data_IF_174545084984
#
_entry.id   IF_174545084984
#
_cell.length_a   1.000
_cell.length_b   1.000
_cell.length_c   1.000
_cell.angle_alpha   90.00
_cell.angle_beta   90.00
_cell.angle_gamma   90.00
#
_symmetry.space_group_name_H-M   'P 1'
#
loop_
_entity.id
_entity.type
_entity.pdbx_description
1 polymer ?
#
# COMPACT_ATOMS: atom_id res chain seq x y z
N UNK A 1 -8.80 -15.53 -0.74
CA UNK A 1 -7.37 -14.95 -0.33
C UNK A 1 -7.72 -13.39 0.11
N UNK A 2 -7.12 -13.37 1.39
CA UNK A 2 -7.76 -11.88 1.96
C UNK A 2 -6.99 -11.24 1.66
N UNK A 3 -7.69 -9.78 0.74
CA UNK A 3 -6.63 -8.18 0.08
C UNK A 3 -6.86 -7.38 1.33
N UNK A 4 -5.62 -6.89 1.58
CA UNK A 4 -6.18 -5.54 2.67
C UNK A 4 -5.02 -4.69 2.08
N UNK A 5 -5.14 -2.94 2.55
CA UNK A 5 -4.30 -2.09 2.66
C UNK A 5 -3.39 -1.76 3.34
N UNK A 6 -2.74 -1.40 3.65
CA UNK A 6 -1.95 -0.29 4.17
C UNK A 6 -1.09 0.92 4.13
N UNK A 7 -1.20 2.00 3.97
CA UNK A 7 -1.33 2.73 3.22
C UNK A 7 -0.80 4.09 4.26
N UNK A 8 0.00 5.31 3.75
CA UNK A 8 0.06 6.13 4.52
C UNK A 8 -0.41 7.63 3.12
N UNK A 9 -1.01 8.74 3.80
CA UNK A 9 -1.87 9.49 3.22
C UNK A 9 -1.27 11.26 3.72
N UNK A 10 -1.58 11.70 2.50
CA UNK A 10 -1.56 13.63 3.29
C UNK A 10 -3.21 13.70 4.20
N UNK A 11 -3.37 15.01 4.99
CA UNK A 11 -5.03 14.85 5.10
C UNK A 11 -6.01 15.19 4.22
N UNK A 12 -5.43 15.58 3.26
CA UNK A 12 -6.04 15.69 1.46
C UNK A 12 -6.33 14.94 1.43
N UNK A 13 -6.07 13.50 0.85
CA UNK A 13 -5.67 12.40 0.21
C UNK A 13 -4.84 12.16 -0.69
N UNK A 14 -3.72 12.61 -0.86
CA UNK A 14 -2.66 12.54 -1.68
C UNK A 14 -1.66 11.32 -0.97
N UNK A 15 -1.22 10.25 -1.79
CA UNK A 15 -0.39 9.41 -1.41
C UNK A 15 1.02 9.97 -2.01
N UNK A 16 1.24 10.49 -2.88
CA UNK A 16 2.59 11.33 -3.66
C UNK A 16 2.07 12.61 -3.91
N UNK A 17 3.34 13.58 -4.27
CA UNK A 17 3.41 14.76 -5.35
C UNK A 17 2.62 14.14 -6.16
N UNK A 18 3.10 15.18 -7.56
CA UNK A 18 2.79 14.83 -8.77
C UNK A 18 3.99 13.92 -9.36
N UNK A 19 5.12 14.34 -8.79
CA UNK A 19 6.66 13.69 -9.66
C UNK A 19 6.76 12.28 -8.88
N UNK A 20 5.97 12.13 -8.24
CA UNK A 20 5.55 10.76 -7.38
C UNK A 20 6.69 10.65 -5.95
N UNK A 21 7.12 12.31 -5.72
CA UNK A 21 7.30 12.13 -4.38
C UNK A 21 6.99 12.07 -2.73
N UNK A 22 7.94 11.34 -2.16
CA UNK A 22 7.01 10.61 -0.53
C UNK A 22 7.91 11.17 0.58
N UNK A 23 9.12 12.32 -0.09
CA UNK A 23 10.02 12.80 1.15
C UNK A 23 9.30 13.69 2.32
N UNK A 24 7.64 14.05 2.06
CA UNK A 24 6.71 14.87 3.06
C UNK A 24 6.62 14.06 4.18
N UNK A 25 6.80 12.95 3.94
CA UNK A 25 6.39 11.43 5.12
C UNK A 25 7.07 12.01 6.58
N UNK A 26 8.53 12.53 5.61
CA UNK A 26 9.48 12.37 6.75
C UNK A 26 9.89 13.88 7.60
N UNK A 27 9.14 14.33 7.33
CA UNK A 27 8.74 16.18 7.89
C UNK A 27 7.13 16.58 8.36
N UNK A 28 6.51 15.71 7.69
CA UNK A 28 5.19 16.20 8.29
C UNK A 28 4.53 16.01 9.76
N UNK A 29 5.06 15.23 10.45
CA UNK A 29 4.88 15.28 11.95
C UNK A 29 6.00 15.97 12.67
N UNK A 30 5.51 15.97 14.41
CA UNK A 30 6.60 16.12 15.03
C UNK A 30 7.87 15.25 15.19
N UNK A 31 9.04 15.84 15.32
CA UNK A 31 10.22 15.35 15.53
C UNK A 31 11.01 15.04 16.99
N UNK A 32 11.59 14.14 16.87
CA UNK A 32 12.18 13.89 18.58
C UNK A 32 10.93 13.88 19.53
N UNK A 33 9.79 13.58 18.84
CA UNK A 33 8.84 12.63 20.01
C UNK A 33 9.13 11.61 20.58
N UNK A 34 8.73 10.81 21.53
CA UNK A 34 8.77 9.28 21.98
C UNK A 34 7.11 8.95 21.22
N UNK A 35 7.83 7.73 20.40
CA UNK A 35 6.99 7.27 19.71
C UNK A 35 6.44 5.80 20.43
N UNK A 36 7.12 5.72 21.30
CA UNK A 36 6.99 4.52 22.21
C UNK A 36 6.89 3.14 21.96
N UNK A 37 6.51 2.07 21.93
CA UNK A 37 6.26 0.52 21.18
C UNK A 37 5.50 1.00 20.32
N UNK A 38 5.14 2.00 19.17
CA UNK A 38 4.49 2.11 17.97
C UNK A 38 5.33 3.14 17.39
N UNK A 39 6.76 2.99 17.17
CA UNK A 39 7.60 3.00 16.12
C UNK A 39 7.55 3.22 14.42
N UNK A 40 7.11 1.85 14.38
CA UNK A 40 6.98 1.41 13.20
C UNK A 40 4.83 1.49 12.53
N UNK A 41 4.57 2.41 13.42
CA UNK A 41 3.02 2.44 13.03
C UNK A 41 2.36 1.15 13.08
N UNK A 42 2.30 -0.26 13.30
CA UNK A 42 2.11 -1.67 13.00
C UNK A 42 2.44 -2.19 12.13
N UNK A 43 3.51 -1.32 11.29
CA UNK A 43 3.63 -1.73 9.76
C UNK A 43 4.63 -3.26 9.98
N UNK A 44 5.31 -3.39 11.01
CA UNK A 44 6.23 -4.85 11.56
C UNK A 44 4.94 -5.85 11.19
N UNK A 45 4.01 -5.57 12.42
CA UNK A 45 2.92 -6.87 12.84
C UNK A 45 1.68 -6.86 11.45
N UNK A 46 1.63 -5.89 10.73
CA UNK A 46 1.00 -6.17 9.90
C UNK A 46 1.77 -6.86 8.43
N UNK A 47 2.86 -6.40 8.24
CA UNK A 47 3.85 -7.67 6.95
C UNK A 47 4.23 -9.08 7.33
N UNK A 48 4.29 -9.43 8.99
CA UNK A 48 3.56 -10.54 9.32
C UNK A 48 2.38 -11.02 9.40
N UNK A 49 1.59 -10.53 8.70
CA UNK A 49 -0.12 -11.23 8.57
C UNK A 49 0.05 -11.28 7.12
N UNK A 50 0.92 -10.83 6.26
CA UNK A 50 0.75 -10.82 5.11
C UNK A 50 1.77 -12.02 4.48
N UNK A 51 1.19 -12.76 3.17
CA UNK A 51 2.31 -13.73 2.68
C UNK A 51 2.51 -13.20 1.12
N UNK A 52 2.05 -12.10 0.97
CA UNK A 52 2.38 -11.42 -0.37
C UNK A 52 1.78 -10.06 -0.80
N UNK A 53 2.67 -9.34 -1.43
CA UNK A 53 2.39 -7.95 -1.92
C UNK A 53 1.92 -7.97 -3.75
N UNK A 54 1.23 -7.11 -3.57
CA UNK A 54 0.40 -7.19 -5.11
C UNK A 54 0.31 -5.58 -5.36
N UNK A 55 1.05 -5.27 -6.21
CA UNK A 55 1.32 -3.86 -6.71
C UNK A 55 1.34 -3.26 -7.97
N UNK A 56 1.52 -2.34 -8.45
CA UNK A 56 1.35 -1.91 -10.32
C UNK A 56 2.61 -1.22 -10.28
N UNK A 57 2.75 -1.01 -11.73
CA UNK A 57 4.31 -0.82 -12.37
C UNK A 57 4.64 0.74 -11.83
N UNK A 58 4.01 1.65 -11.36
CA UNK A 58 4.38 2.66 -10.89
C UNK A 58 4.84 2.74 -9.56
N UNK A 59 4.23 1.94 -8.56
CA UNK A 59 4.64 1.40 -7.43
C UNK A 59 5.96 1.08 -7.23
N UNK A 60 6.11 -0.27 -8.33
CA UNK A 60 7.30 -0.62 -8.28
C UNK A 60 8.47 0.66 -8.89
N UNK A 61 8.35 1.25 -10.02
CA UNK A 61 9.21 2.07 -10.62
C UNK A 61 9.75 3.36 -9.10
N UNK A 62 8.71 3.79 -8.31
CA UNK A 62 8.84 4.64 -7.11
C UNK A 62 10.27 3.72 -6.16
N UNK A 63 9.49 2.12 -5.79
CA UNK A 63 10.42 1.62 -4.90
C UNK A 63 11.74 1.30 -5.44
N UNK A 64 12.12 1.10 -6.73
CA UNK A 64 13.26 1.05 -7.15
C UNK A 64 14.38 2.48 -7.19
N UNK A 65 13.41 3.21 -7.91
CA UNK A 65 13.98 4.69 -7.42
C UNK A 65 14.94 4.85 -6.04
N UNK A 66 14.89 4.24 -4.95
CA UNK A 66 15.00 4.68 -3.66
C UNK A 66 16.45 3.79 -3.47
N UNK A 67 16.90 3.10 -4.02
CA UNK A 67 18.30 2.17 -4.73
C UNK A 67 18.43 1.98 -3.35
N UNK A 68 17.27 0.99 -2.45
CA UNK A 68 17.86 0.33 -0.75
C UNK A 68 18.67 -0.86 -1.16
N UNK A 69 19.62 -0.24 -0.47
CA UNK A 69 20.41 -1.62 0.27
C UNK A 69 19.71 -3.22 1.26
N UNK A 70 20.26 -4.23 0.67
CA UNK A 70 19.66 -5.37 1.45
C UNK A 70 19.43 -5.23 3.25
N UNK A 71 20.16 -4.55 3.60
CA UNK A 71 19.24 -4.30 5.15
C UNK A 71 18.45 -3.03 5.22
N UNK A 72 18.27 -2.12 4.15
CA UNK A 72 16.87 -1.48 4.18
C UNK A 72 15.53 -1.99 3.57
N UNK A 73 15.90 -2.97 3.14
CA UNK A 73 14.60 -4.05 2.60
C UNK A 73 13.61 -3.89 3.57
N UNK A 74 12.18 -3.49 3.66
CA UNK A 74 11.27 -3.89 4.60
C UNK A 74 10.23 -4.59 4.18
N UNK A 75 10.22 -5.38 2.73
CA UNK A 75 9.39 -6.64 2.92
C UNK A 75 10.19 -7.75 2.94
N UNK A 76 11.36 -7.86 3.70
CA UNK A 76 11.73 -9.37 3.94
C UNK A 76 11.72 -10.42 2.73
N UNK A 77 11.56 -11.29 3.18
CA UNK A 77 11.08 -12.69 1.67
C UNK A 77 10.07 -12.49 1.09
N UNK A 78 9.00 -11.60 1.59
CA UNK A 78 7.65 -11.24 1.27
C UNK A 78 7.84 -11.63 -0.34
N UNK A 79 6.83 -12.08 -1.24
CA UNK A 79 7.09 -12.46 -2.37
C UNK A 79 6.17 -11.31 -3.44
N UNK A 80 6.65 -10.18 -4.43
CA UNK A 80 5.98 -8.89 -4.52
C UNK A 80 5.58 -9.29 -6.01
N UNK A 81 4.33 -8.74 -6.23
CA UNK A 81 3.52 -9.53 -8.00
C UNK A 81 3.33 -8.36 -8.23
N UNK A 82 3.81 -8.09 -9.51
CA UNK A 82 3.75 -6.49 -10.05
C UNK A 82 2.68 -6.36 -11.28
N UNK A 83 1.28 -6.09 -10.83
CA UNK A 83 0.66 -6.14 -12.39
C UNK A 83 1.24 -4.80 -13.21
N UNK A 84 1.12 -5.22 -14.33
CA UNK A 84 1.75 -4.54 -15.99
C UNK A 84 1.54 -5.35 -17.24
N UNK A 85 0.56 -5.04 -17.84
CA UNK A 85 -0.14 -4.80 -19.19
C UNK A 85 1.14 -4.37 -20.17
N UNK A 86 2.20 -3.44 -19.48
CA UNK A 86 3.27 -3.05 -21.04
C UNK A 86 4.75 -3.25 -20.82
N UNK A 87 4.78 -3.17 -19.81
CA UNK A 87 6.11 -3.52 -19.06
C UNK A 87 6.50 -5.05 -18.75
N UNK A 88 7.26 -5.73 -19.09
CA UNK A 88 7.50 -7.24 -18.99
C UNK A 88 8.72 -7.46 -18.20
N UNK A 89 9.48 -6.43 -17.95
CA UNK A 89 10.87 -6.74 -17.13
C UNK A 89 10.92 -5.82 -16.11
N UNK A 90 11.44 -6.59 -14.48
CA UNK A 90 11.60 -5.51 -13.51
C UNK A 90 13.06 -4.76 -14.23
N UNK A 91 13.02 -3.62 -13.40
CA UNK A 91 14.20 -2.75 -13.16
C UNK A 91 15.45 -3.76 -12.60
N UNK A 92 16.38 -3.49 -12.57
CA UNK A 92 17.51 -4.55 -12.70
C UNK A 92 17.82 -4.32 -10.96
N UNK A 93 17.63 -3.95 -10.17
CA UNK A 93 17.96 -3.96 -8.74
C UNK A 93 16.78 -4.48 -8.38
N UNK A 94 15.49 -4.73 -8.92
CA UNK A 94 14.34 -5.24 -8.33
C UNK A 94 14.43 -6.76 -9.52
N UNK A 95 15.35 -6.96 -10.26
CA UNK A 95 14.84 -8.84 -10.63
C UNK A 95 14.43 -9.54 -10.32
N UNK A 96 15.39 -9.87 -8.95
CA UNK A 96 15.29 -11.12 -8.08
C UNK A 96 14.09 -10.92 -6.52
N UNK A 97 13.14 -10.14 -6.48
CA UNK A 97 12.70 -8.96 -5.87
C UNK A 97 10.89 -9.31 -5.91
N UNK A 98 10.90 -9.45 -7.00
CA UNK A 98 9.36 -9.30 -8.08
C UNK A 98 8.94 -9.76 -8.89
N UNK A 99 8.13 -10.26 -8.93
CA UNK A 99 7.69 -10.86 -10.47
C UNK A 99 6.41 -10.28 -10.88
N UNK A 100 7.04 -10.06 -12.43
CA UNK A 100 6.24 -9.77 -13.30
C UNK A 100 4.91 -10.34 -14.06
N UNK A 101 3.81 -9.23 -13.42
CA UNK A 101 2.40 -10.34 -13.51
C UNK A 101 1.86 -9.19 -14.75
N UNK A 102 0.74 -10.12 -16.20
CA UNK A 102 0.18 -9.56 -17.01
C UNK A 102 -0.88 -9.69 -17.22
N UNK A 103 -1.55 -10.76 -16.30
CA UNK A 103 -3.31 -11.20 -16.44
C UNK A 103 -3.78 -10.17 -15.60
N UNK A 104 -5.04 -10.61 -15.58
CA UNK A 104 -6.12 -9.88 -14.94
C UNK A 104 -6.16 -9.77 -13.82
N UNK A 105 -6.53 -8.94 -12.33
CA UNK A 105 -6.17 -9.17 -11.02
C UNK A 105 -7.39 -10.46 -10.99
N UNK A 106 -8.60 -10.93 -10.88
CA UNK A 106 -9.58 -12.56 -10.93
C UNK A 106 -8.20 -13.43 -10.78
N UNK A 107 -7.55 -13.37 -12.26
CA UNK A 107 -6.73 -14.17 -12.48
C UNK A 107 -5.11 -14.48 -11.88
N UNK A 108 -4.53 -13.29 -10.99
CA UNK A 108 -3.39 -13.62 -10.25
C UNK A 108 -4.39 -13.75 -8.75
N UNK A 109 -5.37 -13.40 -8.44
CA UNK A 109 -6.14 -13.96 -7.22
C UNK A 109 -6.21 -15.48 -7.55
N UNK A 110 -6.91 -16.22 -8.36
CA UNK A 110 -6.86 -17.64 -8.30
C UNK A 110 -5.77 -18.04 -8.40
N UNK A 111 -4.63 -17.97 -9.02
CA UNK A 111 -3.55 -18.52 -9.61
C UNK A 111 -2.93 -18.18 -8.09
N UNK A 112 -2.77 -17.01 -6.77
CA UNK A 112 -2.07 -17.28 -5.62
C UNK A 112 -2.51 -17.90 -4.79
N UNK A 113 -4.10 -18.00 -4.59
CA UNK A 113 -4.41 -19.04 -4.25
C UNK A 113 -4.36 -20.28 -4.30
N UNK A 114 -4.23 -20.59 -5.67
CA UNK A 114 -3.81 -22.03 -5.88
C UNK A 114 -2.58 -22.71 -5.60
N UNK A 115 -1.84 -21.35 -5.28
CA UNK A 115 -0.20 -22.10 -4.93
C UNK A 115 0.25 -21.65 -3.07
N UNK A 116 -1.50 -21.45 -2.27
CA UNK A 116 -1.44 -21.54 -1.22
C UNK A 116 -1.68 -20.07 -0.33
N UNK A 117 -1.58 -19.30 -1.06
CA UNK A 117 -1.65 -17.63 -0.78
C UNK A 117 -2.90 -17.74 0.11
N UNK A 118 -2.76 -16.92 1.47
CA UNK A 118 -4.12 -16.65 1.87
C UNK A 118 -4.50 -15.23 2.50
N UNK A 119 -2.93 -14.32 2.01
CA UNK A 119 -3.21 -12.37 2.52
C UNK A 119 -2.72 -12.40 1.62
N UNK A 120 -3.20 -10.94 0.82
CA UNK A 120 -2.26 -10.01 -0.16
C UNK A 120 -2.38 -8.71 0.65
N UNK A 121 -1.24 -8.47 0.88
CA UNK A 121 -1.20 -6.53 0.79
C UNK A 121 -1.44 -6.03 -0.31
N UNK A 122 -2.01 -5.00 -0.87
CA UNK A 122 -2.38 -4.57 -2.20
C UNK A 122 -1.62 -2.60 -1.73
N UNK A 123 -0.91 -2.18 -2.66
CA UNK A 123 -0.10 -1.16 -2.65
C UNK A 123 -0.23 -0.71 -3.91
N UNK A 124 -0.09 0.67 -3.79
CA UNK A 124 0.01 1.52 -5.09
C UNK A 124 -1.68 2.24 -5.26
N UNK A 125 -2.23 3.56 -5.13
CA UNK A 125 -4.09 4.05 -5.81
C UNK A 125 -4.78 3.47 -6.65
N UNK A 126 -3.96 3.67 -7.96
CA UNK A 126 -4.44 2.91 -9.18
C UNK A 126 -4.80 1.25 -8.72
N UNK A 127 -3.81 0.61 -8.19
CA UNK A 127 -4.39 -0.95 -8.18
C UNK A 127 -5.28 -1.02 -6.62
N UNK A 128 -4.94 -0.32 -5.76
CA UNK A 128 -6.07 -0.11 -4.69
C UNK A 128 -7.23 -0.12 -5.23
N UNK A 129 -7.50 1.23 -6.27
CA UNK A 129 -9.17 1.52 -6.54
C UNK A 129 -9.34 0.35 -7.88
N UNK A 130 -8.60 -0.31 -8.46
CA UNK A 130 -9.25 -1.37 -8.93
C UNK A 130 -9.61 -2.61 -8.16
N UNK A 131 -8.82 -3.10 -7.46
CA UNK A 131 -8.96 -3.63 -6.35
C UNK A 131 -10.64 -3.73 -5.44
N UNK A 132 -10.83 -2.38 -5.03
CA UNK A 132 -11.94 -1.63 -4.65
C UNK A 132 -13.21 -2.16 -5.30
N UNK A 133 -13.04 -1.79 -6.85
CA UNK A 133 -14.01 -1.40 -7.85
C UNK A 133 -14.13 -3.04 -8.06
N UNK A 134 -13.70 -4.28 -8.06
CA UNK A 134 -13.83 -5.88 -8.20
C UNK A 134 -13.99 -6.41 -6.69
N UNK A 135 -14.61 -5.33 -5.99
CA UNK A 135 -15.41 -5.88 -4.27
C UNK A 135 -14.32 -6.83 -3.68
N UNK A 136 -12.72 -6.32 -3.43
CA UNK A 136 -11.77 -7.42 -3.22
C UNK A 136 -11.01 -7.01 -2.22
N UNK A 137 -10.82 -5.91 -1.47
CA UNK A 137 -10.21 -5.19 -0.57
C UNK A 137 -11.15 -5.60 0.63
N UNK A 138 -10.97 -6.54 1.95
CA UNK A 138 -11.39 -6.33 3.03
C UNK A 138 -11.28 -5.40 4.04
N UNK A 139 -9.92 -5.16 3.95
CA UNK A 139 -9.33 -4.13 5.33
C UNK A 139 -8.44 -3.05 4.52
N UNK A 140 -8.86 -1.90 5.19
CA UNK A 140 -7.35 -0.56 4.92
C UNK A 140 -7.35 -0.31 6.14
N UNK A 141 -6.08 -0.22 6.23
CA UNK A 141 -5.57 0.67 7.26
C UNK A 141 -4.89 1.94 6.51
N UNK A 142 -5.12 3.19 7.13
CA UNK A 142 -4.64 4.76 6.15
C UNK A 142 -4.30 5.42 7.13
N UNK A 143 -3.02 5.47 7.15
CA UNK A 143 -2.39 6.47 8.11
C UNK A 143 -2.41 7.93 7.48
N UNK A 144 -3.14 8.53 8.18
CA UNK A 144 -2.89 10.06 7.85
C UNK A 144 -1.96 11.08 8.29
N UNK A 145 -0.97 11.68 7.83
CA UNK A 145 0.04 12.47 7.72
C UNK A 145 -0.43 13.78 8.49
N UNK A 146 -0.43 14.82 9.82
CA UNK A 146 -0.78 16.18 9.63
C UNK A 146 -0.43 17.09 8.37
N UNK A 147 -0.57 17.04 7.29
CA UNK A 147 -0.20 17.85 6.08
C UNK A 147 -1.03 17.67 5.45
N UNK A 148 -0.86 19.00 4.56
CA UNK A 148 -2.28 19.54 3.32
C UNK A 148 -1.00 19.59 2.07
N UNK A 149 -0.73 18.58 0.86
CA UNK A 149 -0.17 18.77 -0.14
C UNK A 149 -1.08 19.62 -1.04
N UNK A 150 -2.11 19.69 -1.33
CA UNK A 150 -3.01 20.85 -2.39
C UNK A 150 -2.87 20.17 -3.66
N UNK A 151 -1.92 19.34 -3.84
CA UNK A 151 -1.91 18.83 -5.27
C UNK A 151 -1.13 17.39 -4.86
N UNK A 152 -1.58 16.26 -6.28
CA UNK A 152 -0.51 15.54 -6.42
C UNK A 152 -1.47 13.87 -6.72
N UNK A 153 -0.54 12.74 -6.20
CA UNK A 153 -1.38 11.24 -6.77
C UNK A 153 -1.92 11.24 -5.82
N UNK A 154 -3.60 10.91 -5.83
CA UNK A 154 -4.62 10.60 -4.88
C UNK A 154 -4.09 9.09 -4.36
N UNK A 155 -4.97 8.51 -3.36
CA UNK A 155 -4.87 7.35 -2.88
C UNK A 155 -6.28 6.67 -3.76
N UNK A 156 -7.15 7.18 -3.84
CA UNK A 156 -8.45 7.20 -4.82
C UNK A 156 -8.31 7.39 -5.51
N UNK A 157 -9.04 6.91 -6.67
CA UNK A 157 -9.52 7.02 -8.27
C UNK A 157 -10.50 7.16 -7.78
N UNK A 158 -11.39 6.81 -9.67
CA UNK A 158 -12.94 6.87 -9.64
C UNK A 158 -13.49 5.20 -9.00
N UNK A 159 -14.06 5.56 -8.06
CA UNK A 159 -15.02 3.88 -7.93
C UNK A 159 -16.26 3.89 -8.62
N UNK A 160 -16.49 2.52 -8.91
CA UNK A 160 -17.73 2.86 -9.99
C UNK A 160 -19.17 2.38 -9.45
N UNK A 161 -18.64 2.12 -8.14
CA UNK A 161 -19.99 2.25 -7.16
C UNK A 161 -19.61 3.04 -5.91
N UNK A 162 -20.73 3.49 -4.91
CA UNK A 162 -20.44 3.88 -3.60
C UNK A 162 -19.89 2.49 -2.35
N UNK A 163 -18.41 2.56 -2.48
CA UNK A 163 -18.54 1.67 -1.24
C UNK A 163 -18.47 2.38 0.40
N UNK A 164 -19.15 1.40 1.30
CA UNK A 164 -19.27 1.61 2.31
C UNK A 164 -18.25 0.91 3.20
N UNK A 165 -17.93 1.98 4.37
CA UNK A 165 -16.33 1.29 4.64
C UNK A 165 -17.37 0.96 6.38
N UNK A 166 -16.74 0.22 7.20
CA UNK A 166 -17.66 -0.23 8.52
C UNK A 166 -16.58 -0.33 9.64
N UNK A 167 -16.68 -1.11 10.93
CA UNK A 167 -16.23 -0.81 11.81
C UNK A 167 -14.83 -0.09 12.18
N UNK A 168 -15.20 1.04 11.98
CA UNK A 168 -14.12 1.98 12.28
C UNK A 168 -12.81 1.93 13.54
N UNK A 169 -12.09 2.29 13.46
CA UNK A 169 -11.39 2.47 14.45
C UNK A 169 -9.86 3.24 14.25
N UNK A 170 -9.89 4.34 15.45
CA UNK A 170 -8.69 5.29 14.98
C UNK A 170 -7.72 5.09 16.50
N UNK A 171 -6.20 5.59 15.78
CA UNK A 171 -5.15 5.64 16.03
C UNK A 171 -4.86 7.05 16.30
N UNK A 172 -4.41 7.93 17.24
CA UNK A 172 -3.45 8.93 17.18
C UNK A 172 -2.16 8.75 17.79
N UNK A 173 -1.21 8.94 17.24
CA UNK A 173 0.36 9.12 17.84
C UNK A 173 0.46 10.36 18.21
N UNK A 174 1.92 9.96 18.94
CA UNK A 174 2.70 11.41 19.41
C UNK A 174 3.05 12.15 18.46
N UNK A 175 3.18 12.00 17.35
CA UNK A 175 4.11 12.66 16.07
C UNK A 175 2.91 13.56 15.06
N UNK A 176 1.48 13.44 15.67
CA UNK A 176 0.52 14.05 15.18
C UNK A 176 -0.07 13.07 14.13
N UNK A 177 0.26 11.82 13.61
CA UNK A 177 -0.19 11.32 12.80
C UNK A 177 -1.53 10.54 13.44
N UNK A 178 -2.45 10.22 12.48
CA UNK A 178 -3.64 9.14 12.10
C UNK A 178 -4.02 8.17 11.93
N UNK A 179 -3.55 6.99 12.67
CA UNK A 179 -4.62 5.69 11.69
C UNK A 179 -5.96 5.28 11.80
N UNK A 180 -6.31 5.07 10.80
CA UNK A 180 -7.68 4.51 10.60
C UNK A 180 -7.63 3.45 10.25
N UNK A 181 -8.47 2.78 10.69
CA UNK A 181 -8.99 1.08 10.25
C UNK A 181 -10.77 1.15 9.67
N UNK A 182 -10.54 0.22 8.83
CA UNK A 182 -11.95 0.22 8.62
C UNK A 182 -11.78 -1.42 7.83
N UNK A 183 -13.31 -2.15 7.79
CA UNK A 183 -13.33 -2.96 7.15
C UNK A 183 -14.28 -2.90 6.00
N UNK A 184 -14.41 -3.27 4.47
CA UNK A 184 -14.62 -2.79 3.35
C UNK A 184 -16.18 -3.76 3.17
N UNK A 185 -17.32 -2.58 2.81
CA UNK A 185 -18.58 -3.35 2.93
C UNK A 185 -19.34 -2.96 1.22
N UNK A 186 -19.23 -3.82 0.40
CA UNK A 186 -19.63 -3.88 -0.64
C UNK A 186 -21.07 -4.02 -1.16
N UNK A 187 -21.93 -3.51 -1.63
CA UNK A 187 -23.14 -3.42 -2.17
C UNK A 187 -23.25 -4.60 -2.93
#
# INVERSE_FOLDING_TARGET
MKCSVFIATSSDGYIATHDGDVGWLDIAGKKGVDMGEHADMGFFSYMASVDCLIMGRKCMEKLSSFNLTPEQWPYGDTPIFVLSRTLKDAPGNLKDKVEMCSESIPDLISRLESQGFQHAYVDGGMIITSFLNLGLIEEMIITRAPILLGDGIPLFGKTEKHIQLENARAVAFPNDFVQLKYTVSYP
#
